data_IF_997584682382
#
_entry.id   IF_997584682382
#
_cell.length_a   1.000
_cell.length_b   1.000
_cell.length_c   1.000
_cell.angle_alpha   90.00
_cell.angle_beta   90.00
_cell.angle_gamma   90.00
#
_symmetry.space_group_name_H-M   'P 1'
#
loop_
_entity.id
_entity.type
_entity.pdbx_description
1 polymer ?
#
# COMPACT_ATOMS: atom_id res chain seq x y z
N UNK A 1 -7.75 23.68 33.37
CA UNK A 1 -8.24 22.85 33.38
C UNK A 1 -7.71 22.30 32.19
N UNK A 2 -7.21 20.86 32.69
CA UNK A 2 -7.19 19.87 31.86
C UNK A 2 -8.12 19.58 30.88
N UNK A 3 -8.32 19.52 29.70
CA UNK A 3 -9.27 19.35 29.03
C UNK A 3 -8.69 17.85 28.36
N UNK A 4 -9.18 16.44 28.56
CA UNK A 4 -8.79 15.71 28.27
C UNK A 4 -9.10 15.21 27.11
N UNK A 5 -8.44 15.60 25.58
CA UNK A 5 -8.41 15.24 24.24
C UNK A 5 -8.08 13.79 24.32
N UNK A 6 -9.72 12.86 24.98
CA UNK A 6 -10.26 11.84 23.92
C UNK A 6 -10.70 12.09 22.86
N UNK A 7 -10.18 12.75 21.64
CA UNK A 7 -10.89 12.67 20.57
C UNK A 7 -9.77 11.46 20.19
N UNK A 8 -10.41 10.66 19.79
CA UNK A 8 -10.33 9.54 18.86
C UNK A 8 -9.68 9.50 17.73
N UNK A 9 -8.35 10.10 17.48
CA UNK A 9 -7.76 10.38 16.25
C UNK A 9 -8.08 9.34 15.30
N UNK A 10 -8.92 9.34 14.43
CA UNK A 10 -9.06 8.52 13.19
C UNK A 10 -8.44 7.53 12.73
N UNK A 11 -8.20 6.66 12.55
CA UNK A 11 -7.41 5.67 11.66
C UNK A 11 -6.19 6.61 10.86
N UNK A 12 -6.99 6.47 9.82
CA UNK A 12 -6.59 7.45 8.49
C UNK A 12 -5.60 8.51 8.50
N UNK A 13 -6.04 9.52 9.58
CA UNK A 13 -5.21 10.23 9.94
C UNK A 13 -3.51 9.87 10.66
N UNK A 14 -3.84 8.64 11.74
CA UNK A 14 -2.66 7.99 12.17
C UNK A 14 -1.46 7.39 11.04
N UNK A 15 -2.07 6.95 10.53
CA UNK A 15 -1.57 6.50 8.86
C UNK A 15 -0.98 7.22 8.47
N UNK A 16 -1.93 8.43 8.27
CA UNK A 16 -1.20 9.57 7.15
C UNK A 16 -0.19 10.32 7.57
N UNK A 17 -0.31 10.75 8.78
CA UNK A 17 0.60 11.61 10.13
C UNK A 17 2.06 10.36 9.78
N UNK A 18 2.15 8.85 9.86
CA UNK A 18 3.36 8.36 9.63
C UNK A 18 3.82 8.76 7.99
N UNK A 19 3.12 8.53 7.26
CA UNK A 19 3.49 8.19 5.84
C UNK A 19 3.69 9.88 5.54
N UNK A 20 3.27 11.38 6.18
CA UNK A 20 3.66 12.20 5.88
C UNK A 20 5.22 12.08 6.09
N UNK A 21 5.28 11.79 7.88
CA UNK A 21 6.86 12.11 8.42
C UNK A 21 7.96 11.12 7.64
N UNK A 22 7.47 9.72 7.02
CA UNK A 22 8.22 9.16 6.29
C UNK A 22 8.50 9.70 4.87
N UNK A 23 7.53 10.64 4.13
CA UNK A 23 7.74 10.89 2.87
C UNK A 23 8.64 12.00 3.08
N UNK A 24 8.59 12.81 4.05
CA UNK A 24 9.61 14.12 3.85
C UNK A 24 10.98 13.70 4.14
N UNK A 25 11.11 12.69 5.30
CA UNK A 25 12.45 12.24 5.23
C UNK A 25 12.91 11.52 4.04
N UNK A 26 12.54 10.35 3.18
CA UNK A 26 12.65 10.08 2.20
C UNK A 26 13.01 11.20 0.87
N UNK A 27 12.22 12.46 1.10
CA UNK A 27 12.46 13.73 0.57
C UNK A 27 13.81 14.01 0.66
N UNK A 28 13.68 14.16 1.87
CA UNK A 28 15.05 15.38 2.60
C UNK A 28 16.29 14.36 1.84
N UNK A 29 16.22 13.26 2.06
CA UNK A 29 17.68 12.15 2.03
C UNK A 29 17.37 12.08 0.08
N UNK A 30 16.91 12.81 -0.24
CA UNK A 30 17.04 12.31 -1.76
C UNK A 30 16.72 11.14 -2.66
N UNK A 31 15.95 10.25 -1.83
CA UNK A 31 15.88 8.62 -1.75
C UNK A 31 14.10 9.16 -2.89
N UNK A 32 13.33 10.25 -2.38
CA UNK A 32 11.85 10.07 -3.00
C UNK A 32 12.01 12.00 -3.77
N UNK A 33 10.99 12.23 -4.52
CA UNK A 33 10.97 13.44 -4.98
C UNK A 33 9.27 14.14 -4.63
N UNK A 34 9.29 15.29 -3.94
CA UNK A 34 7.83 16.15 -3.60
C UNK A 34 6.72 15.27 -4.48
N UNK A 35 6.55 15.17 -5.58
CA UNK A 35 5.74 14.85 -6.10
C UNK A 35 5.10 13.46 -5.85
N UNK A 36 5.57 12.89 -4.66
CA UNK A 36 5.48 11.24 -4.21
C UNK A 36 4.04 11.77 -2.90
N UNK A 37 4.12 12.87 -2.54
CA UNK A 37 2.34 12.88 -1.61
C UNK A 37 1.29 12.98 -2.39
N UNK A 38 1.60 12.83 -3.46
CA UNK A 38 -0.03 12.51 -4.22
C UNK A 38 -0.30 10.90 -4.42
N UNK A 39 0.65 10.16 -4.42
CA UNK A 39 0.31 8.51 -4.18
C UNK A 39 0.46 8.74 -2.65
N UNK A 40 0.57 9.01 -1.87
CA UNK A 40 0.47 8.74 -0.31
C UNK A 40 -0.83 9.71 0.63
N UNK A 41 -1.09 10.25 -0.69
CA UNK A 41 -2.52 10.67 0.28
C UNK A 41 -3.72 9.37 0.22
N UNK A 42 -4.12 9.00 1.90
CA UNK A 42 -4.90 8.42 2.41
C UNK A 42 -6.35 8.61 2.49
N UNK A 43 -6.98 7.22 2.31
CA UNK A 43 -8.79 7.81 2.15
C UNK A 43 -8.91 5.97 2.44
N UNK A 44 -10.89 6.30 3.17
CA UNK A 44 -11.29 5.33 3.27
C UNK A 44 -11.85 4.59 2.08
N UNK A 45 -12.77 3.13 1.85
CA UNK A 45 -13.23 3.19 1.35
C UNK A 45 -14.00 1.35 1.74
N UNK A 46 -15.10 1.33 1.52
CA UNK A 46 -15.92 0.01 1.52
C UNK A 46 -15.41 -1.14 0.67
N UNK A 47 -15.39 -2.05 1.02
CA UNK A 47 -14.49 -3.59 0.59
C UNK A 47 -15.57 -4.46 0.83
N UNK A 48 -15.64 -5.60 0.05
CA UNK A 48 -16.13 -7.08 0.04
C UNK A 48 -15.11 -8.09 0.64
N UNK A 49 -15.09 -8.38 1.29
CA UNK A 49 -14.02 -9.50 1.87
C UNK A 49 -14.53 -10.91 1.08
N UNK A 50 -13.77 -11.47 0.48
CA UNK A 50 -14.26 -13.10 0.23
C UNK A 50 -14.94 -13.85 0.75
N UNK A 51 -15.26 -13.92 2.03
CA UNK A 51 -15.64 -14.28 3.10
C UNK A 51 -17.67 -13.79 3.41
N UNK A 52 -17.52 -12.62 2.40
CA UNK A 52 -18.41 -11.69 2.04
C UNK A 52 -19.15 -10.94 3.39
N UNK A 53 -17.75 -10.49 4.15
CA UNK A 53 -18.00 -9.23 5.39
C UNK A 53 -17.38 -8.08 4.71
N UNK A 54 -18.55 -7.03 4.89
CA UNK A 54 -18.32 -5.55 4.58
C UNK A 54 -17.71 -4.92 5.62
N UNK A 55 -16.66 -4.51 4.66
CA UNK A 55 -15.33 -3.84 5.78
C UNK A 55 -15.06 -2.18 5.07
N UNK A 56 -14.43 -1.22 6.41
CA UNK A 56 -14.08 -0.08 5.53
C UNK A 56 -12.60 -0.46 5.67
N UNK A 57 -11.56 -0.26 4.38
CA UNK A 57 -10.24 -0.02 4.49
C UNK A 57 -9.78 0.77 3.62
N UNK A 58 -8.30 1.03 4.51
CA UNK A 58 -7.45 2.60 4.31
C UNK A 58 -6.48 2.23 3.10
N UNK A 59 -6.87 3.26 1.75
CA UNK A 59 -6.06 2.75 0.66
C UNK A 59 -5.44 4.28 0.35
N UNK A 60 -4.31 3.77 -0.64
CA UNK A 60 -3.88 5.35 -1.63
C UNK A 60 -5.06 5.52 -1.73
N UNK A 61 -5.58 7.23 -2.52
CA UNK A 61 -6.39 7.94 -2.94
C UNK A 61 -6.54 7.72 -4.60
N UNK A 62 -5.26 7.77 -5.11
CA UNK A 62 -5.07 7.18 -6.33
C UNK A 62 -5.28 5.82 -6.66
N UNK A 63 -5.26 4.65 -5.72
CA UNK A 63 -6.73 3.66 -6.28
C UNK A 63 -8.01 3.62 -6.62
N UNK A 64 -8.23 4.68 -5.90
CA UNK A 64 -9.78 4.78 -6.37
C UNK A 64 -10.04 5.54 -7.72
N UNK A 65 -9.06 6.33 -8.31
CA UNK A 65 -9.34 6.41 -10.04
C UNK A 65 -9.23 5.44 -10.42
N UNK A 66 -8.89 4.41 -10.37
CA UNK A 66 -8.14 3.51 -11.44
C UNK A 66 -9.13 2.25 -10.96
N UNK A 67 -9.83 2.03 -9.45
CA UNK A 67 -10.71 0.87 -9.32
C UNK A 67 -12.27 1.54 -10.14
N UNK A 68 -12.71 0.21 -10.74
CA UNK A 68 -13.97 0.10 -11.45
C UNK A 68 -15.04 0.02 -10.13
N UNK A 69 -14.96 -0.37 -8.95
CA UNK A 69 -15.61 -1.13 -7.90
C UNK A 69 -16.03 0.23 -7.27
N UNK A 70 -15.57 1.52 -7.31
CA UNK A 70 -15.84 2.15 -6.06
C UNK A 70 -16.63 3.19 -7.06
N UNK A 71 -17.89 2.77 -6.87
CA UNK A 71 -19.11 4.14 -6.78
C UNK A 71 -19.23 4.58 -5.23
N UNK A 72 -18.76 5.95 -5.28
CA UNK A 72 -19.05 6.85 -3.97
C UNK A 72 -20.06 6.26 -3.06
N UNK A 73 -19.92 5.39 -2.25
CA UNK A 73 -20.43 5.37 -1.01
C UNK A 73 -19.02 5.47 0.53
N UNK A 74 -19.25 6.58 1.20
CA UNK A 74 -18.67 7.07 1.77
C UNK A 74 -19.89 6.67 3.06
N UNK A 75 -19.73 6.17 3.42
CA UNK A 75 -20.38 5.57 4.72
C UNK A 75 -19.21 5.57 5.67
N UNK A 76 -19.14 6.42 6.56
CA UNK A 76 -18.69 6.68 7.83
C UNK A 76 -19.21 5.39 8.61
N UNK A 77 -18.20 4.45 8.40
CA UNK A 77 -18.22 2.82 9.48
C UNK A 77 -16.88 3.48 10.40
N UNK A 78 -17.34 3.76 11.90
CA UNK A 78 -16.34 3.73 12.71
C UNK A 78 -15.36 2.55 12.38
N UNK A 79 -14.03 2.88 12.37
CA UNK A 79 -12.91 2.01 11.92
C UNK A 79 -12.25 1.74 13.74
N UNK A 80 -11.65 0.64 14.00
CA UNK A 80 -11.43 0.40 14.78
C UNK A 80 -10.16 0.54 15.00
N UNK A 81 -9.29 1.45 15.97
CA UNK A 81 -8.36 2.02 15.37
C UNK A 81 -7.37 0.83 16.26
N UNK A 82 -7.08 0.03 15.46
CA UNK A 82 -5.75 -0.75 15.35
C UNK A 82 -4.82 -0.63 14.32
N UNK A 83 -3.97 -0.13 15.01
CA UNK A 83 -2.58 -0.31 13.88
C UNK A 83 -1.21 -0.71 14.52
N UNK A 84 -0.76 -1.65 13.78
CA UNK A 84 0.34 -2.64 13.97
C UNK A 84 1.84 -1.26 14.00
N UNK A 85 2.28 -1.50 15.16
CA UNK A 85 3.60 -0.45 14.72
C UNK A 85 4.54 -1.05 14.39
N UNK A 86 4.37 -2.47 14.24
CA UNK A 86 5.52 -3.36 14.18
C UNK A 86 5.88 -3.41 12.85
N UNK A 87 4.72 -3.22 11.92
CA UNK A 87 4.73 -3.02 10.09
C UNK A 87 5.04 -2.29 9.51
N UNK A 88 4.77 -0.94 10.20
CA UNK A 88 5.09 0.53 10.23
C UNK A 88 6.67 0.74 10.71
N UNK A 89 7.28 -0.09 10.84
CA UNK A 89 8.19 0.30 11.54
C UNK A 89 9.66 -0.69 10.67
N UNK A 90 9.09 -1.98 10.46
CA UNK A 90 9.70 -2.70 9.59
C UNK A 90 9.90 -2.09 8.02
N UNK A 91 8.44 -1.47 7.46
CA UNK A 91 8.60 -1.12 5.74
C UNK A 91 7.44 0.43 6.60
N UNK A 92 8.33 1.38 6.14
CA UNK A 92 7.86 2.51 6.66
C UNK A 92 7.35 3.36 5.38
N UNK A 93 6.53 2.65 4.36
CA UNK A 93 6.01 3.44 3.31
C UNK A 93 4.91 2.52 3.15
N UNK A 94 4.18 3.29 2.37
CA UNK A 94 2.99 1.95 1.71
C UNK A 94 2.84 0.71 2.05
N UNK A 95 4.11 -0.02 1.90
CA UNK A 95 3.82 -1.33 2.30
C UNK A 95 3.25 -1.83 4.00
N UNK A 96 4.01 -1.44 4.94
CA UNK A 96 4.04 -1.54 6.05
C UNK A 96 2.44 -0.89 6.85
N UNK A 97 1.77 0.05 6.19
CA UNK A 97 0.41 0.50 5.96
C UNK A 97 -0.62 -0.66 5.54
N UNK A 98 -0.69 -1.25 4.23
CA UNK A 98 -1.06 -2.45 3.61
C UNK A 98 -1.07 -3.87 5.29
N UNK A 99 0.32 -3.92 5.65
CA UNK A 99 0.46 -5.07 6.29
C UNK A 99 -0.63 -4.76 8.02
N UNK A 100 -0.06 -3.37 7.77
CA UNK A 100 -0.89 -2.98 9.42
C UNK A 100 -2.61 -3.66 8.75
N UNK A 101 -3.04 -3.11 7.86
CA UNK A 101 -4.64 -3.00 7.40
C UNK A 101 -4.88 -4.74 7.29
N UNK A 102 -3.82 -5.36 6.85
CA UNK A 102 -4.12 -7.29 7.10
C UNK A 102 -4.23 -7.38 7.93
N UNK A 103 -3.82 -7.01 9.11
CA UNK A 103 -3.96 -7.61 10.71
C UNK A 103 -5.01 -7.07 11.44
N UNK A 104 -5.29 -5.51 10.68
CA UNK A 104 -6.75 -5.07 11.43
C UNK A 104 -7.96 -5.48 10.90
N UNK A 105 -7.76 -5.69 9.57
CA UNK A 105 -8.92 -6.59 9.02
C UNK A 105 -8.93 -8.35 9.05
N UNK A 106 -8.09 -8.41 10.16
CA UNK A 106 -7.80 -10.64 10.28
C UNK A 106 -7.98 -11.26 8.82
N UNK A 107 -6.70 -10.34 7.71
CA UNK A 107 -6.16 -11.33 6.78
C UNK A 107 -5.23 -11.59 6.55
N UNK A 108 -4.66 -12.82 8.25
CA UNK A 108 -3.61 -13.55 8.69
C UNK A 108 -2.77 -13.98 7.57
N UNK A 109 -3.47 -15.26 6.89
CA UNK A 109 -2.26 -15.74 5.76
C UNK A 109 -1.97 -14.75 4.60
N UNK A 110 -2.69 -13.53 4.01
CA UNK A 110 -2.03 -12.66 3.15
C UNK A 110 -1.13 -11.52 3.66
N UNK A 111 -0.84 -10.97 5.32
CA UNK A 111 -0.12 -10.48 5.98
C UNK A 111 0.57 -11.76 5.84
N UNK A 112 1.02 -12.76 6.50
CA UNK A 112 1.88 -13.67 6.50
C UNK A 112 2.40 -13.74 5.05
N UNK A 113 1.89 -13.76 3.58
CA UNK A 113 2.47 -13.97 2.90
C UNK A 113 3.27 -12.80 2.49
N UNK A 114 2.62 -11.57 2.38
CA UNK A 114 3.21 -9.93 2.01
C UNK A 114 4.53 -9.88 2.38
N UNK A 115 4.55 -10.36 4.08
CA UNK A 115 5.40 -10.08 5.08
C UNK A 115 6.88 -11.10 4.54
N UNK A 116 6.59 -12.20 3.90
CA UNK A 116 7.59 -13.23 3.55
C UNK A 116 7.87 -12.52 2.19
N UNK A 117 7.11 -12.25 1.59
CA UNK A 117 7.77 -12.08 0.19
C UNK A 117 8.25 -10.36 0.18
N UNK A 118 7.64 -9.22 1.03
CA UNK A 118 8.58 -8.34 1.15
C UNK A 118 9.82 -7.82 1.74
N UNK A 119 10.17 -9.16 2.48
CA UNK A 119 11.05 -9.22 3.30
C UNK A 119 12.74 -9.85 2.12
N UNK A 120 12.10 -10.84 1.41
CA UNK A 120 13.03 -10.96 -0.12
C UNK A 120 12.85 -10.14 -1.17
N UNK A 121 12.49 -9.02 -1.30
CA UNK A 121 12.41 -8.17 -2.79
C UNK A 121 13.69 -7.54 -2.33
N UNK A 122 14.31 -7.05 -3.15
CA UNK A 122 15.53 -6.54 -2.89
C UNK A 122 15.83 -5.11 -4.36
N UNK A 123 14.85 -5.30 -5.10
CA UNK A 123 14.55 -4.89 -6.51
C UNK A 123 14.11 -3.29 -6.33
N UNK A 124 14.64 -2.27 -6.35
CA UNK A 124 13.98 -0.97 -5.65
C UNK A 124 12.32 -0.90 -6.72
N UNK A 125 11.66 -0.28 -6.04
CA UNK A 125 10.27 -0.03 -6.59
C UNK A 125 8.74 -1.57 -6.59
N UNK A 126 9.96 -2.86 -6.73
CA UNK A 126 9.03 -3.87 -6.52
C UNK A 126 8.24 -4.16 -5.77
N UNK A 127 8.76 -3.94 -4.45
CA UNK A 127 7.75 -3.95 -3.22
C UNK A 127 6.32 -3.20 -3.30
N UNK A 128 7.42 -1.31 -3.60
CA UNK A 128 6.07 -0.46 -3.88
C UNK A 128 4.67 -1.34 -4.80
N UNK A 129 5.30 -1.82 -6.08
CA UNK A 129 4.41 -2.23 -7.24
C UNK A 129 3.53 -3.34 -6.74
N UNK A 130 4.25 -4.05 -5.61
CA UNK A 130 3.37 -5.42 -5.36
C UNK A 130 2.59 -4.65 -4.36
N UNK A 131 3.10 -4.08 -3.47
CA UNK A 131 1.75 -3.40 -2.24
C UNK A 131 0.37 -2.61 -3.36
N UNK A 132 0.63 -1.66 -4.47
CA UNK A 132 -0.05 -1.33 -4.81
C UNK A 132 -1.16 -2.20 -5.44
N UNK A 133 -0.54 -3.11 -6.29
CA UNK A 133 -1.32 -4.57 -6.96
C UNK A 133 -2.07 -5.09 -6.03
N UNK A 134 -1.29 -5.28 -4.91
CA UNK A 134 -2.24 -5.63 -3.60
C UNK A 134 -3.50 -5.25 -3.18
N UNK A 135 -3.23 -3.97 -2.85
CA UNK A 135 -4.32 -2.91 -2.81
C UNK A 135 -5.57 -2.89 -3.59
N UNK A 136 -5.21 -2.79 -4.89
CA UNK A 136 -6.28 -2.53 -6.28
C UNK A 136 -6.82 -3.94 -6.26
N UNK A 137 -5.96 -5.40 -5.86
CA UNK A 137 -6.99 -6.42 -6.36
C UNK A 137 -7.85 -6.35 -4.90
N UNK A 138 -7.67 -6.06 -3.54
CA UNK A 138 -8.30 -6.36 -2.32
C UNK A 138 -9.48 -5.06 -2.51
N UNK A 139 -9.47 -4.03 -3.25
CA UNK A 139 -10.82 -2.93 -3.31
C UNK A 139 -11.51 -3.49 -4.28
N UNK A 140 -10.83 -4.51 -5.39
CA UNK A 140 -12.09 -4.62 -6.40
C UNK A 140 -12.35 -6.13 -6.21
N UNK A 141 -12.10 -6.80 -4.89
CA UNK A 141 -13.19 -7.66 -4.29
C UNK A 141 -12.37 -8.88 -5.37
N UNK A 142 -10.93 -8.88 -5.66
CA UNK A 142 -10.23 -9.57 -6.65
C UNK A 142 -9.48 -10.70 -5.51
N UNK A 143 -9.48 -11.32 -4.40
CA UNK A 143 -8.53 -12.13 -3.03
C UNK A 143 -8.47 -13.66 -3.91
N UNK A 144 -8.78 -13.80 -4.89
CA UNK A 144 -8.27 -15.15 -4.98
C UNK A 144 -7.14 -15.63 -6.44
N UNK A 145 -6.18 -13.73 -6.18
CA UNK A 145 -5.15 -14.01 -7.42
C UNK A 145 -4.18 -14.71 -7.09
N UNK A 146 -3.96 -15.22 -6.26
CA UNK A 146 -3.02 -16.51 -5.92
C UNK A 146 -1.92 -15.93 -5.39
N UNK A 147 -2.19 -15.24 -4.31
CA UNK A 147 -0.92 -14.15 -3.64
C UNK A 147 -0.29 -15.24 -2.40
N UNK A 148 -0.99 -16.50 -2.48
CA UNK A 148 -0.52 -17.38 -1.31
C UNK A 148 1.04 -18.12 -1.74
N UNK A 149 0.88 -18.28 -3.20
CA UNK A 149 2.29 -18.78 -4.01
C UNK A 149 3.05 -17.88 -4.06
N UNK A 150 3.33 -16.83 -3.86
CA UNK A 150 4.11 -15.62 -4.05
C UNK A 150 5.17 -16.04 -2.93
N UNK A 151 5.22 -16.72 -2.38
CA UNK A 151 6.81 -16.71 -1.00
C UNK A 151 7.01 -18.10 -1.28
N UNK A 152 6.65 -18.88 -2.22
CA UNK A 152 7.19 -19.45 -3.09
C UNK A 152 8.03 -19.65 -3.93
N UNK A 153 8.25 -17.96 -5.02
CA UNK A 153 9.17 -17.78 -6.28
C UNK A 153 10.05 -17.01 -5.54
N UNK A 154 11.08 -17.02 -6.49
CA UNK A 154 12.29 -15.91 -6.73
C UNK A 154 12.00 -15.05 -7.03
N UNK A 155 13.01 -13.63 -6.56
CA UNK A 155 12.26 -12.53 -7.13
C UNK A 155 12.29 -11.91 -8.15
N UNK A 156 12.86 -13.03 -9.25
CA UNK A 156 12.41 -12.94 -10.77
C UNK A 156 11.22 -13.18 -11.41
N UNK A 157 10.52 -14.93 -10.55
CA UNK A 157 9.54 -15.02 -10.79
C UNK A 157 8.46 -14.07 -10.43
N UNK A 158 8.44 -13.57 -8.85
CA UNK A 158 7.50 -12.47 -8.58
C UNK A 158 7.35 -11.48 -9.17
N UNK A 159 8.87 -10.46 -9.89
CA UNK A 159 8.64 -9.64 -10.88
C UNK A 159 8.07 -9.51 -12.16
N UNK A 160 8.31 -10.87 -13.21
CA UNK A 160 8.04 -11.91 -13.77
C UNK A 160 6.25 -11.99 -13.73
N UNK A 161 5.35 -12.34 -12.65
CA UNK A 161 4.59 -11.89 -12.30
C UNK A 161 3.51 -10.63 -12.33
N UNK A 162 4.34 -9.97 -11.12
CA UNK A 162 3.35 -8.77 -10.88
C UNK A 162 3.41 -8.08 -12.65
N UNK A 163 4.25 -7.98 -13.27
CA UNK A 163 4.83 -7.11 -14.84
C UNK A 163 3.14 -7.98 -15.73
N UNK A 164 3.28 -9.53 -15.22
CA UNK A 164 1.95 -10.29 -16.50
C UNK A 164 0.60 -9.48 -15.66
N UNK A 165 0.72 -9.40 -14.50
CA UNK A 165 -0.90 -8.75 -13.53
C UNK A 165 -0.85 -7.29 -13.69
N UNK A 166 0.32 -6.66 -14.28
CA UNK A 166 -0.15 -5.29 -14.24
C UNK A 166 -0.86 -4.70 -15.15
N UNK A 167 0.14 -5.81 -16.36
CA UNK A 167 -0.43 -5.81 -17.95
C UNK A 167 -2.04 -5.64 -18.23
N UNK A 168 -2.66 -6.67 -17.07
CA UNK A 168 -4.22 -6.56 -17.51
C UNK A 168 -4.75 -5.52 -16.67
N UNK A 169 -4.11 -4.62 -15.85
CA UNK A 169 -4.90 -3.15 -15.77
C UNK A 169 -3.93 -1.91 -16.25
N UNK A 170 -3.86 -1.75 -17.42
CA UNK A 170 -3.25 -0.48 -17.99
C UNK A 170 -3.20 1.24 -17.11
N UNK A 171 -4.54 1.15 -16.57
CA UNK A 171 -4.76 2.17 -16.09
C UNK A 171 -3.78 2.06 -14.03
N UNK A 172 -3.75 1.09 -13.51
CA UNK A 172 -3.41 0.82 -12.70
C UNK A 172 -1.90 1.03 -12.93
N UNK A 173 -1.13 0.02 -13.59
CA UNK A 173 0.14 -0.19 -14.45
C UNK A 173 0.81 1.77 -14.71
N UNK A 174 0.21 2.08 -15.21
CA UNK A 174 0.58 3.83 -15.49
C UNK A 174 0.54 4.29 -14.15
N UNK A 175 -0.33 4.34 -12.95
CA UNK A 175 0.15 4.79 -11.45
C UNK A 175 1.14 3.92 -10.69
N UNK A 176 1.70 3.02 -11.17
CA UNK A 176 1.84 2.10 -10.17
C UNK A 176 3.66 2.24 -11.34
N UNK A 177 3.79 2.87 -12.41
CA UNK A 177 5.52 3.03 -12.81
C UNK A 177 5.24 4.59 -12.39
N UNK A 178 4.61 5.33 -12.51
CA UNK A 178 4.84 6.84 -12.17
C UNK A 178 5.29 6.49 -10.42
N UNK A 179 4.22 5.79 -9.92
CA UNK A 179 4.78 6.26 -8.13
C UNK A 179 6.09 5.55 -8.17
N UNK A 180 6.52 4.21 -8.74
CA UNK A 180 7.99 3.52 -8.49
C UNK A 180 9.18 5.51 -9.17
N UNK A 181 8.98 5.95 -10.09
CA UNK A 181 9.59 6.90 -11.01
C UNK A 181 9.79 8.00 -9.69
N UNK A 182 8.93 8.55 -9.16
CA UNK A 182 8.83 9.26 -8.05
C UNK A 182 9.21 9.25 -6.54
N UNK A 183 9.25 8.15 -6.30
CA UNK A 183 9.13 7.41 -4.71
C UNK A 183 11.06 6.92 -4.47
N UNK A 184 11.32 5.96 -5.67
CA UNK A 184 12.50 5.85 -5.54
C UNK A 184 13.06 6.23 -6.44
N UNK A 185 13.19 7.70 -6.85
CA UNK A 185 14.23 8.48 -7.54
C UNK A 185 15.30 8.20 -7.60
N UNK A 186 15.87 9.15 -6.19
CA UNK A 186 16.88 8.48 -5.93
C UNK A 186 17.81 7.32 -5.94
N UNK A 187 17.49 6.08 -5.91
CA UNK A 187 17.63 5.31 -6.21
C UNK A 187 18.21 4.39 -7.76
N UNK A 188 17.65 5.25 -8.43
CA UNK A 188 18.26 5.37 -9.69
C UNK A 188 19.48 6.17 -10.17
N UNK A 189 20.90 4.97 -10.59
CA UNK A 189 21.70 5.53 -10.63
C UNK A 189 22.29 6.73 -11.43
N UNK A 190 22.37 7.73 -10.96
CA UNK A 190 23.04 9.18 -11.42
C UNK A 190 24.40 8.14 -11.73
N UNK A 191 24.98 7.22 -12.75
CA UNK A 191 26.60 6.73 -13.35
C UNK A 191 26.00 6.93 -14.56
N UNK A 192 26.48 7.70 -15.36
CA UNK A 192 26.80 7.87 -16.33
C UNK A 192 28.24 6.69 -16.62
N UNK A 193 27.76 6.24 -17.68
CA UNK A 193 28.65 5.10 -18.12
C UNK A 193 30.22 5.95 -18.29
N UNK A 194 30.77 5.97 -17.57
CA UNK A 194 32.24 6.33 -17.76
C UNK A 194 32.71 5.72 -18.85
#
# INVERSE_FOLDING_TARGET
MYNPCNEITPLVEVYQRWLDDQTRLAVRYGISTRKTHSWHTLTTTGITLADGRRVTMVVPACLLSVSPAVNNAGSHVDVPVLVDMNSLRSYPQLPGILLSECIRLWLDDLHNCLERVFSCLREPGLRESLTLLCWYELVNSLQNSGWLYLPGLSEQEVKKRLETRLAQYPLLYRVVDEYIFFASFGLWSEAPPC
#
